data_IF_627564320381
#
_entry.id   IF_627564320381
#
_cell.length_a   1.000
_cell.length_b   1.000
_cell.length_c   1.000
_cell.angle_alpha   90.00
_cell.angle_beta   90.00
_cell.angle_gamma   90.00
#
_symmetry.space_group_name_H-M   'P 1'
#
loop_
_entity.id
_entity.type
_entity.pdbx_description
1 polymer ?
#
# COMPACT_ATOMS: atom_id res chain seq x y z
N UNK A 1 6.53 -5.41 16.05
CA UNK A 1 6.22 -5.56 14.08
C UNK A 1 6.89 -6.93 13.62
N UNK A 2 5.95 -7.32 12.75
CA UNK A 2 6.87 -8.53 12.03
C UNK A 2 7.31 -7.60 10.77
N UNK A 3 8.32 -7.65 10.38
CA UNK A 3 8.65 -7.42 9.09
C UNK A 3 9.80 -8.39 8.30
N UNK A 4 10.02 -9.35 8.78
CA UNK A 4 10.94 -10.68 8.27
C UNK A 4 10.60 -11.67 8.41
N UNK A 5 10.72 -12.66 7.13
CA UNK A 5 10.46 -13.83 7.34
C UNK A 5 11.04 -14.38 8.88
N UNK A 6 11.91 -14.89 8.98
CA UNK A 6 12.03 -15.08 10.38
C UNK A 6 10.96 -15.39 11.64
N UNK A 7 10.38 -13.95 11.71
CA UNK A 7 9.78 -13.92 12.46
C UNK A 7 8.31 -13.86 12.53
N UNK A 8 8.03 -14.46 10.93
CA UNK A 8 6.57 -15.11 10.82
C UNK A 8 6.75 -16.67 10.79
N UNK A 9 7.84 -17.38 10.98
CA UNK A 9 8.11 -18.56 10.88
C UNK A 9 8.07 -18.91 12.34
N UNK A 10 8.50 -17.94 13.05
CA UNK A 10 8.21 -18.11 14.71
C UNK A 10 6.67 -18.38 15.14
N UNK A 11 5.91 -17.41 14.33
CA UNK A 11 4.15 -17.21 14.58
C UNK A 11 3.57 -18.56 13.98
N UNK A 12 3.72 -18.72 12.55
CA UNK A 12 3.05 -19.12 11.98
C UNK A 12 3.86 -20.38 10.85
N UNK A 13 2.35 -21.80 10.68
CA UNK A 13 3.22 -22.45 10.47
C UNK A 13 2.70 -22.40 8.64
N UNK A 14 4.38 -22.04 8.17
CA UNK A 14 4.60 -21.00 6.74
C UNK A 14 3.73 -22.93 5.60
N UNK A 15 2.74 -22.34 4.54
CA UNK A 15 2.54 -22.95 3.62
C UNK A 15 3.97 -22.88 2.90
N UNK A 16 4.20 -24.00 1.95
CA UNK A 16 4.90 -23.84 0.70
C UNK A 16 5.31 -22.53 -0.22
N UNK A 17 3.70 -22.23 -0.55
CA UNK A 17 3.69 -21.26 -1.14
C UNK A 17 4.24 -19.55 -0.36
N UNK A 18 4.09 -19.93 0.28
CA UNK A 18 4.24 -18.49 1.44
C UNK A 18 5.84 -18.98 2.00
N UNK A 19 6.19 -19.85 1.73
CA UNK A 19 7.97 -19.52 2.36
C UNK A 19 8.87 -19.64 0.26
N UNK A 20 7.96 -19.87 -0.34
CA UNK A 20 8.74 -19.19 -2.26
C UNK A 20 8.43 -17.98 -2.61
N UNK A 21 7.27 -17.25 -1.69
CA UNK A 21 7.46 -15.86 -1.80
C UNK A 21 8.55 -15.33 -1.57
N UNK A 22 9.25 -15.91 -0.69
CA UNK A 22 10.90 -15.37 -0.14
C UNK A 22 12.37 -15.71 -1.45
N UNK A 23 12.02 -16.82 -2.17
CA UNK A 23 12.68 -17.16 -3.23
C UNK A 23 13.43 -16.09 -4.18
N UNK A 24 12.83 -15.04 -3.94
CA UNK A 24 12.96 -13.71 -5.27
C UNK A 24 12.99 -12.38 -4.40
N UNK A 25 13.92 -11.40 -4.78
CA UNK A 25 14.35 -10.60 -4.36
C UNK A 25 13.90 -8.98 -5.03
N UNK A 26 13.17 -9.37 -5.93
CA UNK A 26 12.97 -7.76 -7.21
C UNK A 26 11.12 -7.30 -7.00
N UNK A 27 11.07 -5.82 -6.44
CA UNK A 27 9.82 -5.41 -6.89
C UNK A 27 8.81 -5.85 -5.45
N UNK A 28 8.64 -6.68 -4.91
CA UNK A 28 7.50 -6.83 -4.01
C UNK A 28 7.63 -5.63 -2.94
N UNK A 29 6.20 -5.51 -2.44
CA UNK A 29 5.48 -4.78 -1.14
C UNK A 29 6.08 -5.59 -0.04
N UNK A 30 6.79 -4.85 0.74
CA UNK A 30 7.85 -5.64 1.98
C UNK A 30 7.20 -6.15 2.84
N UNK A 31 7.34 -6.86 4.10
CA UNK A 31 6.57 -7.29 4.98
C UNK A 31 6.32 -6.48 6.08
N UNK A 32 4.94 -5.92 6.57
CA UNK A 32 4.89 -5.49 7.63
C UNK A 32 3.49 -5.79 8.13
N UNK A 33 3.45 -5.98 9.46
CA UNK A 33 2.63 -6.93 10.13
C UNK A 33 2.12 -6.04 11.80
N UNK A 34 1.90 -5.47 12.50
CA UNK A 34 1.50 -4.97 13.44
C UNK A 34 1.48 -6.40 14.58
N UNK A 35 2.42 -6.47 15.49
CA UNK A 35 1.91 -7.99 16.81
C UNK A 35 0.49 -8.25 16.94
N UNK A 36 -0.35 -7.03 17.13
CA UNK A 36 -1.53 -7.23 17.34
C UNK A 36 -2.03 -8.41 16.80
N UNK A 37 -1.93 -8.10 15.23
CA UNK A 37 -2.78 -8.17 13.68
C UNK A 37 -2.26 -9.80 13.72
N UNK A 38 -1.04 -9.83 13.64
CA UNK A 38 -0.52 -11.56 13.71
C UNK A 38 -1.04 -12.10 14.86
N UNK A 39 -1.42 -11.50 16.67
CA UNK A 39 -1.67 -12.36 17.10
C UNK A 39 -3.26 -12.82 16.90
N UNK A 40 -4.19 -12.22 15.79
CA UNK A 40 -5.10 -12.58 15.36
C UNK A 40 -5.45 -13.52 14.75
N UNK A 41 -4.33 -14.47 14.28
CA UNK A 41 -4.26 -15.71 13.00
C UNK A 41 -3.98 -16.43 13.82
N UNK A 42 -5.05 -17.64 13.05
CA UNK A 42 -5.26 -19.16 13.61
C UNK A 42 -3.68 -19.45 12.79
N UNK A 43 -2.66 -20.26 13.74
CA UNK A 43 -1.54 -20.79 12.98
C UNK A 43 -1.51 -21.67 12.36
N UNK A 44 -2.52 -22.56 12.41
CA UNK A 44 -2.40 -23.81 11.41
C UNK A 44 -3.73 -23.80 10.78
N UNK A 45 -4.69 -22.87 10.32
CA UNK A 45 -5.14 -22.82 9.44
C UNK A 45 -4.64 -21.50 8.22
N UNK A 46 -4.20 -22.82 7.20
CA UNK A 46 -3.86 -21.70 5.92
C UNK A 46 -4.94 -21.03 5.33
N UNK A 47 -5.59 -20.95 5.54
CA UNK A 47 -7.03 -20.62 4.80
C UNK A 47 -7.64 -19.20 5.78
N UNK A 48 -7.51 -18.93 6.72
CA UNK A 48 -6.97 -17.55 7.89
C UNK A 48 -7.10 -17.08 6.97
N UNK A 49 -8.35 -16.05 7.13
CA UNK A 49 -8.80 -14.57 6.28
C UNK A 49 -7.86 -13.48 6.72
N UNK A 50 -7.28 -13.28 7.73
CA UNK A 50 -6.49 -12.34 8.27
C UNK A 50 -5.23 -12.68 7.93
N UNK A 51 -4.59 -13.94 7.65
CA UNK A 51 -3.24 -14.51 7.40
C UNK A 51 -3.66 -14.22 5.95
N UNK A 52 -4.33 -14.28 4.68
CA UNK A 52 -4.38 -14.13 3.91
C UNK A 52 -4.36 -12.81 3.33
N UNK A 53 -4.65 -11.61 3.91
CA UNK A 53 -4.50 -10.29 3.78
C UNK A 53 -3.16 -9.77 4.49
N UNK A 54 -2.35 -10.29 4.71
CA UNK A 54 -1.16 -10.07 5.07
C UNK A 54 0.76 -10.48 5.42
N UNK A 55 -0.16 -11.86 4.94
CA UNK A 55 1.27 -12.90 4.76
C UNK A 55 1.16 -13.01 3.54
N UNK A 56 2.67 -12.60 2.87
CA UNK A 56 2.44 -13.07 0.90
C UNK A 56 2.90 -14.15 0.55
N UNK A 57 2.82 -14.31 -0.57
CA UNK A 57 2.44 -16.03 -1.30
C UNK A 57 3.02 -16.02 -2.22
N UNK A 58 4.03 -16.64 -3.40
CA UNK A 58 4.10 -17.09 -4.60
C UNK A 58 3.44 -16.74 -5.30
N UNK A 59 2.16 -16.90 -5.27
CA UNK A 59 0.87 -15.87 -6.10
C UNK A 59 1.05 -14.72 -6.74
N UNK A 60 1.50 -14.10 -5.40
CA UNK A 60 1.86 -12.57 -6.22
C UNK A 60 2.83 -12.21 -6.91
N UNK A 61 3.97 -13.34 -7.54
CA UNK A 61 4.80 -13.13 -8.51
C UNK A 61 3.92 -13.21 -10.11
N UNK A 62 3.00 -14.40 -9.61
CA UNK A 62 2.48 -14.50 -11.09
C UNK A 62 1.57 -12.94 -11.58
N UNK A 63 1.94 -12.59 -12.63
CA UNK A 63 2.45 -11.76 -13.22
C UNK A 63 1.62 -12.06 -14.80
N UNK A 64 0.37 -11.76 -15.54
CA UNK A 64 -0.14 -11.89 -16.52
C UNK A 64 -0.10 -10.77 -17.14
N UNK A 65 -0.71 -10.98 -18.75
CA UNK A 65 -1.13 -9.41 -19.66
C UNK A 65 -1.98 -8.09 -19.20
N UNK A 66 -2.80 -8.64 -18.22
CA UNK A 66 -4.26 -7.81 -17.79
C UNK A 66 -3.48 -7.62 -16.62
N UNK A 67 -2.07 -7.85 -15.79
CA UNK A 67 -1.45 -7.01 -14.72
C UNK A 67 -0.92 -5.78 -14.93
N UNK A 68 -1.15 -4.86 -13.87
CA UNK A 68 -0.82 -3.37 -14.20
C UNK A 68 -0.78 -2.77 -12.84
N UNK A 69 0.60 -1.90 -13.05
CA UNK A 69 0.89 -1.30 -11.82
C UNK A 69 0.21 -0.39 -11.04
N UNK A 70 -0.94 -0.55 -11.95
CA UNK A 70 -1.58 1.48 -11.72
C UNK A 70 -2.68 0.94 -12.21
N UNK A 71 -3.30 0.04 -11.85
CA UNK A 71 -4.80 -0.60 -12.05
C UNK A 71 -6.56 0.73 -11.95
N UNK A 72 -5.74 1.77 -11.75
CA UNK A 72 -6.76 3.09 -11.33
C UNK A 72 -6.33 4.17 -12.07
N UNK A 73 -5.38 4.36 -13.00
CA UNK A 73 -4.59 5.43 -14.21
C UNK A 73 -4.11 6.78 -12.79
N UNK A 74 -4.07 6.01 -12.01
CA UNK A 74 -3.49 7.63 -10.93
C UNK A 74 -2.96 8.21 -11.36
N UNK A 75 -1.56 7.83 -12.46
CA UNK A 75 -0.33 8.66 -13.08
C UNK A 75 -0.75 9.36 -14.23
N UNK A 76 -2.36 8.82 -15.05
CA UNK A 76 -2.47 9.76 -15.99
C UNK A 76 -3.60 11.07 -15.42
N UNK A 77 -4.26 10.33 -14.08
CA UNK A 77 -4.95 11.44 -13.63
C UNK A 77 -3.79 12.34 -12.41
N UNK A 78 -2.57 12.27 -12.81
CA UNK A 78 -1.76 12.70 -11.70
C UNK A 78 -1.61 14.55 -12.01
N UNK A 79 -1.99 15.48 -11.47
CA UNK A 79 -1.58 16.44 -11.53
C UNK A 79 -0.59 17.45 -10.56
N UNK A 80 -0.34 16.59 -9.97
CA UNK A 80 1.27 17.28 -9.23
C UNK A 80 1.62 15.63 -8.48
N UNK A 81 3.07 15.48 -8.09
CA UNK A 81 3.36 13.95 -7.79
C UNK A 81 2.59 13.37 -6.50
N UNK A 82 1.45 14.18 -5.94
CA UNK A 82 1.19 13.68 -4.88
C UNK A 82 -0.59 14.21 -5.09
N UNK A 83 -1.09 14.65 -6.08
CA UNK A 83 -2.19 14.73 -6.04
C UNK A 83 -2.89 14.39 -7.19
N UNK A 84 -4.54 13.38 -7.34
CA UNK A 84 -4.74 12.92 -8.61
C UNK A 84 -6.33 13.84 -8.71
N UNK A 85 -6.24 13.96 -10.08
CA UNK A 85 -7.71 14.83 -10.06
C UNK A 85 -8.80 13.92 -11.26
N UNK A 86 -8.93 12.69 -11.08
CA UNK A 86 -9.83 12.21 -11.80
C UNK A 86 -11.58 12.35 -11.87
N UNK A 87 -11.98 13.31 -10.69
CA UNK A 87 -13.37 13.31 -10.84
C UNK A 87 -13.65 15.05 -11.43
N UNK A 88 -14.37 15.43 -11.57
CA UNK A 88 -14.81 17.06 -12.02
C UNK A 88 -14.72 17.96 -10.71
N UNK A 89 -15.14 17.26 -9.58
CA UNK A 89 -15.25 17.80 -8.14
C UNK A 89 -14.59 17.94 -7.17
N UNK A 90 -13.75 16.53 -6.81
CA UNK A 90 -12.99 16.17 -6.17
C UNK A 90 -11.41 15.12 -6.45
N UNK A 91 -10.57 16.07 -5.24
CA UNK A 91 -9.17 15.49 -5.57
C UNK A 91 -8.75 14.65 -4.75
N UNK A 92 -8.02 13.27 -4.81
CA UNK A 92 -6.93 12.46 -4.01
C UNK A 92 -5.59 13.37 -3.33
N UNK A 93 -5.20 13.50 -2.15
CA UNK A 93 -3.92 13.75 -1.92
C UNK A 93 -3.14 12.73 -1.13
N UNK A 94 -2.09 12.39 -1.75
CA UNK A 94 -1.25 11.10 -1.29
C UNK A 94 -0.14 11.48 -0.39
N UNK A 95 -0.83 12.12 0.62
CA UNK A 95 -0.04 12.30 1.96
C UNK A 95 0.78 11.37 2.87
N UNK A 96 0.87 10.40 1.98
CA UNK A 96 1.80 9.11 2.67
C UNK A 96 2.22 7.86 1.92
N UNK A 97 3.34 7.33 1.90
CA UNK A 97 3.55 6.16 1.29
C UNK A 97 3.34 4.85 2.06
N UNK A 98 3.30 5.49 3.61
CA UNK A 98 3.32 4.32 5.04
C UNK A 98 2.15 4.29 5.25
N UNK A 99 2.34 2.97 5.65
CA UNK A 99 0.87 2.64 6.30
C UNK A 99 1.86 1.09 7.52
N UNK A 100 0.48 0.88 8.60
CA UNK A 100 0.75 0.53 9.98
C UNK A 100 0.88 -0.97 9.55
N UNK A 101 0.14 -1.62 7.89
CA UNK A 101 0.42 -3.10 7.44
C UNK A 101 0.24 -2.78 6.20
N UNK A 102 1.05 -3.80 5.87
CA UNK A 102 1.09 -3.53 4.29
C UNK A 102 0.07 -4.83 3.71
N UNK A 103 -1.02 -4.48 3.13
CA UNK A 103 -2.09 -5.49 2.37
C UNK A 103 -1.69 -6.20 1.22
N UNK A 104 -1.68 -7.58 1.30
CA UNK A 104 -1.33 -8.36 0.10
C UNK A 104 -2.30 -8.09 -1.08
N UNK A 105 -2.98 -7.12 -1.08
CA UNK A 105 -4.23 -6.96 -1.99
C UNK A 105 -3.85 -5.01 -2.05
N UNK A 106 -3.23 -4.55 -1.93
CA UNK A 106 -3.51 -3.04 -1.62
C UNK A 106 -2.58 -2.71 -3.51
N UNK A 107 -3.98 -2.29 -3.50
CA UNK A 107 -4.36 -1.52 -5.32
C UNK A 107 -3.01 -0.67 -5.66
N UNK A 108 -2.61 0.21 -4.58
CA UNK A 108 -1.22 1.09 -4.30
C UNK A 108 -0.09 0.49 -4.33
N UNK A 109 0.52 -0.59 -4.72
CA UNK A 109 1.69 -1.46 -4.46
C UNK A 109 2.92 -0.76 -5.27
N UNK A 110 2.67 -0.13 -6.10
CA UNK A 110 3.49 0.75 -6.51
C UNK A 110 3.77 1.91 -5.88
N UNK A 111 3.45 2.48 -4.90
CA UNK A 111 3.29 3.80 -4.42
C UNK A 111 3.59 3.61 -2.60
N UNK A 112 2.67 2.84 -1.99
CA UNK A 112 3.27 1.97 -1.00
C UNK A 112 4.72 1.71 -0.53
N UNK A 113 5.24 1.85 0.69
CA UNK A 113 6.77 1.54 0.86
C UNK A 113 7.40 1.79 -0.40
N UNK A 114 7.59 2.67 -1.31
CA UNK A 114 8.64 3.45 -1.93
C UNK A 114 9.65 4.28 -1.38
N UNK A 115 9.48 4.49 0.07
CA UNK A 115 10.41 5.41 1.21
C UNK A 115 10.77 6.76 0.56
N UNK A 116 8.97 6.92 0.19
CA UNK A 116 8.83 8.67 0.04
C UNK A 116 8.34 9.36 1.56
N UNK A 117 7.79 8.61 2.01
CA UNK A 117 7.11 9.35 3.50
C UNK A 117 6.48 10.39 3.12
N UNK A 118 6.04 11.11 4.64
CA UNK A 118 4.77 11.78 4.44
C UNK A 118 5.00 13.12 3.20
N UNK A 119 3.70 13.56 2.80
CA UNK A 119 4.04 14.63 1.53
C UNK A 119 5.29 15.81 2.50
N UNK A 120 6.40 16.49 1.83
CA UNK A 120 6.81 17.79 1.91
C UNK A 120 6.29 18.83 2.31
N UNK A 121 6.60 19.81 2.37
CA UNK A 121 6.09 21.16 2.60
C UNK A 121 5.83 21.54 1.16
N UNK A 122 6.53 21.43 0.28
CA UNK A 122 6.54 21.56 -0.78
C UNK A 122 5.71 21.29 -2.04
N UNK A 123 5.18 19.92 -1.56
CA UNK A 123 4.55 18.84 -2.67
C UNK A 123 2.94 19.51 -1.29
N UNK A 124 2.95 19.69 -1.08
CA UNK A 124 1.65 20.57 0.00
C UNK A 124 1.23 21.56 -0.16
N UNK A 125 2.53 22.21 -0.39
CA UNK A 125 1.61 23.90 -1.26
C UNK A 125 1.34 23.77 -3.06
N UNK A 126 2.13 22.71 -3.28
CA UNK A 126 1.86 22.53 -5.15
C UNK A 126 0.56 22.07 -4.86
N UNK A 127 -0.20 21.52 -4.27
CA UNK A 127 -1.12 20.67 -4.24
C UNK A 127 -2.25 21.34 -3.67
N UNK A 128 -1.97 22.71 -2.87
CA UNK A 128 -2.94 23.35 -2.17
C UNK A 128 -3.33 24.61 -3.80
N UNK A 129 -2.02 25.00 -4.41
CA UNK A 129 -2.15 25.91 -5.31
C UNK A 129 -2.87 25.74 -6.51
N UNK A 130 -2.94 24.20 -6.69
CA UNK A 130 -3.73 23.52 -7.74
C UNK A 130 -4.81 23.89 -7.05
N UNK A 131 -5.38 23.15 -5.94
CA UNK A 131 -7.10 23.10 -5.70
C UNK A 131 -7.43 24.75 -5.59
N UNK A 132 -6.77 25.83 -4.99
CA UNK A 132 -7.06 27.41 -5.02
C UNK A 132 -7.06 27.39 -6.94
N UNK A 133 -6.74 27.05 -7.70
CA UNK A 133 -7.19 27.75 -9.43
C UNK A 133 -7.73 26.91 -10.01
N UNK A 134 -8.33 25.60 -8.53
CA UNK A 134 -9.65 25.09 -9.31
C UNK A 134 -11.22 24.80 -8.32
N UNK A 135 -11.96 25.96 -8.78
CA UNK A 135 -12.84 26.12 -7.94
C UNK A 135 -14.07 25.47 -7.97
N UNK A 136 -14.33 24.72 -9.37
CA UNK A 136 -15.00 23.37 -9.20
C UNK A 136 -14.65 22.56 -7.79
N UNK A 137 -13.36 22.06 -7.66
CA UNK A 137 -13.11 21.61 -6.70
C UNK A 137 -13.47 21.59 -5.53
N UNK A 138 -14.67 20.63 -5.11
CA UNK A 138 -15.66 21.04 -3.56
C UNK A 138 -14.68 19.71 -2.63
N UNK A 139 -14.22 18.73 -2.51
CA UNK A 139 -13.70 17.35 -1.81
C UNK A 139 -12.69 17.07 -1.75
N UNK A 140 -11.57 17.10 -0.68
CA UNK A 140 -10.48 16.37 -1.07
C UNK A 140 -10.39 15.15 0.06
N UNK A 141 -9.99 14.02 -0.63
CA UNK A 141 -9.76 12.83 -0.15
C UNK A 141 -8.34 13.15 0.27
N UNK A 142 -7.93 13.09 1.81
CA UNK A 142 -6.52 12.58 2.20
C UNK A 142 -6.27 11.31 2.20
N UNK A 143 -5.37 10.62 1.66
CA UNK A 143 -5.35 9.06 1.24
C UNK A 143 -4.10 8.82 1.42
N UNK A 144 -3.08 8.07 -0.03
CA UNK A 144 -1.64 7.31 -0.09
C UNK A 144 -2.02 6.12 0.69
N UNK A 145 -0.89 5.38 1.56
CA UNK A 145 -0.59 4.80 2.49
C UNK A 145 -2.28 5.07 3.82
N UNK A 146 -1.89 5.24 4.62
CA UNK A 146 -2.65 5.25 6.18
C UNK A 146 -2.15 6.62 6.59
N UNK A 147 -3.55 7.74 6.25
CA UNK A 147 -3.42 8.84 6.80
C UNK A 147 -2.74 9.24 8.49
N UNK A 148 -3.44 7.97 9.17
CA UNK A 148 -3.23 8.12 10.87
C UNK A 148 -2.00 7.67 11.34
N UNK A 149 -0.97 7.41 10.08
CA UNK A 149 0.55 7.34 10.50
C UNK A 149 1.44 8.34 10.86
N UNK A 150 0.79 9.49 10.40
CA UNK A 150 1.19 10.84 10.41
C UNK A 150 0.62 11.61 11.73
N UNK A 151 2.06 12.30 12.40
CA UNK A 151 1.56 12.70 13.88
C UNK A 151 2.47 13.91 13.61
#
# INVERSE_FOLDING_TARGET
MITKKEQLIALLNLTEEEKRFYDTEEGMLPLKIPAHYASLIDPDNPNDPLRRQVVPSSEELKIDERTTLDPLAEEEYGVTDRLIHRYPNRVAFLTTDICAIHCRHCFRRRFTATDQGPATSDQIKEAAAYVAEHPQVKEILFTGGDVLTLS
#
